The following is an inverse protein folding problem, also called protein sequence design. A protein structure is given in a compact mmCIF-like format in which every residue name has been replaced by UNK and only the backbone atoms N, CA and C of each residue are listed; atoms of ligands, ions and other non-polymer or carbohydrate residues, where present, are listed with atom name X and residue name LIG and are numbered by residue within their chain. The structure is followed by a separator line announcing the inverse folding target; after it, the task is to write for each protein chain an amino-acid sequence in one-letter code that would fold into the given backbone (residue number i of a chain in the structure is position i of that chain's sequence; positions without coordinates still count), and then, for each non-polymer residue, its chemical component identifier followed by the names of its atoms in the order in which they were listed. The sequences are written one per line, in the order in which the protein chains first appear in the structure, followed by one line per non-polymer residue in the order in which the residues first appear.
data_IF_745187258790
#
_entry.id   IF_745187258790
#
_cell.length_a   1.000
_cell.length_b   1.000
_cell.length_c   1.000
_cell.angle_alpha   90.00
_cell.angle_beta   90.00
_cell.angle_gamma   90.00
#
_symmetry.space_group_name_H-M   'P 1'
#
loop_
_entity.id
_entity.type
_entity.pdbx_description
1 polymer ?
#
# COMPACT_ATOMS: atom_id res chain seq x y z
N UNK A 1 -69.90 -9.46 -6.61
CA UNK A 1 -68.27 -8.48 -6.07
C UNK A 1 -67.77 -7.88 -6.75
N UNK A 2 -67.43 -8.80 -8.03
CA UNK A 2 -66.32 -8.35 -8.99
C UNK A 2 -67.06 -7.06 -9.86
N UNK A 3 -68.23 -6.73 -10.25
CA UNK A 3 -68.45 -6.05 -10.69
C UNK A 3 -68.44 -4.32 -9.59
N UNK A 4 -68.49 -4.28 -8.41
CA UNK A 4 -67.98 -3.44 -7.47
C UNK A 4 -66.51 -2.93 -7.60
N UNK A 5 -65.58 -3.77 -7.80
CA UNK A 5 -64.32 -3.57 -7.70
C UNK A 5 -63.97 -3.51 -8.88
N UNK A 6 -64.38 -3.66 -10.26
CA UNK A 6 -64.18 -2.83 -11.76
C UNK A 6 -64.69 -1.54 -11.80
N UNK A 7 -65.93 -1.02 -10.75
CA UNK A 7 -66.19 0.30 -11.22
C UNK A 7 -65.88 1.04 -10.02
N UNK A 8 -64.81 0.27 -9.08
CA UNK A 8 -64.00 1.38 -8.09
C UNK A 8 -62.28 1.37 -9.07
N UNK A 9 -62.08 0.76 -9.60
CA UNK A 9 -60.90 0.78 -10.59
C UNK A 9 -61.12 1.80 -11.75
N UNK A 10 -62.73 1.56 -12.59
CA UNK A 10 -62.39 2.51 -13.39
C UNK A 10 -62.90 3.81 -13.43
N UNK A 11 -63.60 4.17 -12.00
CA UNK A 11 -63.93 5.64 -11.56
C UNK A 11 -62.94 6.06 -11.59
N UNK A 12 -63.15 7.11 -11.93
CA UNK A 12 -61.24 8.24 -12.01
C UNK A 12 -60.09 7.90 -12.58
N UNK A 13 -60.29 7.04 -13.09
CA UNK A 13 -59.07 5.73 -14.11
C UNK A 13 -57.74 6.85 -14.24
N UNK A 14 -58.38 8.25 -15.15
CA UNK A 14 -57.45 9.04 -15.36
C UNK A 14 -56.37 9.61 -14.17
N UNK A 15 -57.31 10.17 -12.53
CA UNK A 15 -56.53 10.67 -11.90
C UNK A 15 -55.61 8.87 -10.94
N UNK A 16 -56.26 8.33 -10.80
CA UNK A 16 -55.04 7.17 -10.14
C UNK A 16 -54.11 6.79 -11.10
N UNK A 17 -54.23 6.90 -12.57
CA UNK A 17 -52.70 7.00 -13.71
C UNK A 17 -51.90 8.00 -13.19
N UNK A 18 -52.56 8.99 -12.86
CA UNK A 18 -51.87 10.61 -12.86
C UNK A 18 -51.31 10.33 -11.43
N UNK A 19 -51.98 9.80 -10.32
CA UNK A 19 -51.36 9.50 -8.96
C UNK A 19 -50.12 8.41 -8.96
N UNK A 20 -50.61 7.68 -9.51
CA UNK A 20 -49.41 6.05 -9.71
C UNK A 20 -48.08 6.63 -10.38
N UNK A 21 -48.24 7.87 -11.87
CA UNK A 21 -46.91 8.28 -12.20
C UNK A 21 -46.61 9.72 -11.45
N UNK A 22 -46.80 10.20 -10.26
CA UNK A 22 -46.29 11.38 -9.75
C UNK A 22 -45.71 10.35 -8.71
N UNK A 23 -46.46 9.25 -7.78
CA UNK A 23 -45.87 8.09 -7.04
C UNK A 23 -44.20 7.79 -7.55
N UNK A 24 -44.15 7.50 -8.76
CA UNK A 24 -42.72 7.12 -9.50
C UNK A 24 -41.98 8.00 -9.86
N UNK A 25 -42.51 8.97 -10.48
CA UNK A 25 -41.10 10.44 -10.35
C UNK A 25 -40.80 10.55 -9.01
N UNK A 26 -42.00 10.90 -7.85
CA UNK A 26 -41.26 11.30 -6.65
C UNK A 26 -40.24 9.82 -5.28
N UNK A 27 -40.66 8.86 -6.06
CA UNK A 27 -39.66 7.64 -5.87
C UNK A 27 -38.40 7.86 -6.66
N UNK A 28 -38.38 8.64 -7.79
CA UNK A 28 -36.92 8.34 -8.71
C UNK A 28 -36.46 9.76 -8.24
N UNK A 29 -37.15 10.55 -7.58
CA UNK A 29 -36.77 11.82 -7.06
C UNK A 29 -35.88 11.58 -5.75
N UNK A 30 -36.71 11.06 -4.56
CA UNK A 30 -35.86 10.78 -3.36
C UNK A 30 -34.78 9.71 -3.48
N UNK A 31 -34.92 8.25 -4.66
CA UNK A 31 -33.73 7.56 -4.65
C UNK A 31 -32.25 8.26 -4.99
N UNK A 32 -32.89 9.55 -6.12
CA UNK A 32 -31.58 10.39 -6.65
C UNK A 32 -31.32 11.29 -5.79
N UNK A 33 -31.94 11.78 -5.01
CA UNK A 33 -31.05 12.73 -3.55
C UNK A 33 -30.63 12.17 -2.63
N UNK A 34 -30.95 10.79 -2.35
CA UNK A 34 -30.06 10.03 -1.34
C UNK A 34 -29.05 9.61 -1.79
N UNK A 35 -27.57 9.79 -1.63
CA UNK A 35 -26.54 8.94 -2.31
C UNK A 35 -25.93 8.10 -1.31
N UNK A 36 -26.43 6.80 -1.43
CA UNK A 36 -26.30 6.05 -0.30
C UNK A 36 -25.04 5.39 -0.42
N UNK A 37 -24.38 5.46 0.44
CA UNK A 37 -22.68 4.76 0.97
C UNK A 37 -22.94 3.32 0.76
N UNK A 38 -21.65 3.11 -0.45
CA UNK A 38 -21.30 2.14 -1.24
C UNK A 38 -19.62 1.46 -0.02
N UNK A 39 -19.36 0.30 -0.23
CA UNK A 39 -17.86 -0.03 0.13
C UNK A 39 -17.20 -0.47 -0.70
N UNK A 40 -16.27 -0.40 -1.50
CA UNK A 40 -15.46 -1.43 -2.17
C UNK A 40 -13.89 -1.42 -1.83
N UNK A 41 -13.57 -3.15 -2.45
CA UNK A 41 -12.03 -2.86 -2.35
C UNK A 41 -11.16 -2.30 -3.34
N UNK A 42 -10.01 -1.25 -3.09
CA UNK A 42 -9.15 -0.85 -3.33
C UNK A 42 -7.70 -1.85 -3.38
N UNK A 43 -6.82 -1.64 -4.28
CA UNK A 43 -5.01 -2.20 -4.06
C UNK A 43 -4.42 -1.08 -4.78
N UNK A 44 -3.31 -1.10 -3.48
CA UNK A 44 -2.36 0.12 -4.65
C UNK A 44 -0.86 -0.40 -3.72
N UNK A 45 0.23 0.01 -4.61
CA UNK A 45 1.37 -0.32 -4.06
C UNK A 45 1.74 0.30 -2.59
N UNK A 46 2.59 -0.44 -2.18
CA UNK A 46 3.28 -0.19 -0.80
C UNK A 46 4.82 0.29 -1.10
N UNK A 47 4.57 1.65 -0.48
CA UNK A 47 5.92 2.49 -0.32
C UNK A 47 6.22 2.63 1.04
N UNK A 48 7.87 1.83 0.56
CA UNK A 48 8.75 1.38 2.28
C UNK A 48 9.87 2.68 2.06
N UNK A 49 9.12 3.27 3.35
CA UNK A 49 10.39 4.77 3.67
C UNK A 49 11.25 4.26 5.03
N UNK A 50 12.15 5.16 5.36
CA UNK A 50 13.13 5.04 6.26
C UNK A 50 14.01 3.33 6.17
N UNK A 51 14.01 3.69 4.90
CA UNK A 51 14.62 1.92 4.89
C UNK A 51 16.42 2.00 5.37
N UNK A 52 17.13 3.36 5.72
CA UNK A 52 18.18 2.83 6.37
C UNK A 52 18.01 3.18 7.64
N UNK A 53 16.96 3.36 8.18
CA UNK A 53 17.10 3.23 9.52
C UNK A 53 17.14 1.78 10.27
N UNK A 54 17.03 0.50 9.39
CA UNK A 54 17.66 -0.78 9.59
C UNK A 54 18.47 -1.24 9.49
N UNK A 55 19.51 -0.53 8.48
CA UNK A 55 20.81 -0.61 8.08
C UNK A 55 21.73 0.25 9.18
N UNK A 56 21.25 1.37 9.83
CA UNK A 56 22.12 2.02 10.75
C UNK A 56 21.71 0.83 12.41
N UNK A 57 21.03 0.40 12.19
CA UNK A 57 21.16 -0.40 12.95
C UNK A 57 22.24 -2.11 13.12
N UNK A 58 22.39 -2.23 11.65
CA UNK A 58 22.98 -3.31 11.62
C UNK A 58 22.66 -4.75 11.61
N UNK A 59 21.19 -3.97 10.68
CA UNK A 59 20.15 -4.87 10.05
C UNK A 59 20.11 -5.11 8.69
N UNK A 60 19.89 -6.15 7.65
CA UNK A 60 18.90 -6.16 7.03
C UNK A 60 17.93 -6.44 6.94
N UNK A 61 16.47 -5.51 6.12
CA UNK A 61 14.85 -6.56 5.80
C UNK A 61 14.85 -7.02 4.36
N UNK A 62 14.50 -7.85 4.18
CA UNK A 62 13.75 -8.05 2.72
C UNK A 62 12.18 -8.34 3.10
N UNK A 63 11.43 -7.40 2.21
CA UNK A 63 9.81 -7.94 2.18
C UNK A 63 9.37 -9.28 2.10
N UNK A 64 8.82 -9.82 2.91
CA UNK A 64 8.58 -11.11 2.72
C UNK A 64 7.67 -11.63 1.40
N UNK A 65 6.93 -10.51 0.90
CA UNK A 65 5.90 -10.22 -0.29
C UNK A 65 6.56 -9.60 -1.39
N UNK A 66 6.57 -10.17 -2.19
CA UNK A 66 7.02 -9.81 -3.58
C UNK A 66 6.35 -8.39 -4.29
N UNK A 67 5.28 -8.88 -4.47
CA UNK A 67 4.30 -8.25 -5.08
C UNK A 67 3.95 -6.44 -4.56
N UNK A 68 4.41 -6.44 -2.96
CA UNK A 68 4.55 -4.80 -2.49
C UNK A 68 3.34 -4.40 -2.58
N UNK A 69 2.09 -4.74 -2.64
CA UNK A 69 0.59 -4.35 -2.77
C UNK A 69 -0.74 -4.97 -1.46
N UNK A 70 -1.10 -4.19 -1.27
CA UNK A 70 -2.07 -4.32 -0.28
C UNK A 70 -2.93 -3.31 -0.74
N UNK A 71 -4.59 -4.69 -0.47
CA UNK A 71 -6.07 -4.33 -0.35
C UNK A 71 -6.33 -3.96 0.45
N UNK A 72 -7.54 -3.12 0.70
CA UNK A 72 -8.46 -2.37 1.75
C UNK A 72 -9.98 -1.71 1.34
N UNK A 73 -10.60 -1.77 2.10
CA UNK A 73 -11.93 -1.12 2.00
C UNK A 73 -12.04 -0.56 2.07
N UNK A 74 -12.91 0.48 1.44
CA UNK A 74 -13.19 2.30 1.25
C UNK A 74 -14.80 2.25 1.81
N UNK A 75 -15.23 3.07 2.29
CA UNK A 75 -16.58 3.33 2.06
C UNK A 75 -16.66 4.75 2.54
N UNK A 76 -17.64 5.22 1.30
CA UNK A 76 -17.89 6.23 1.18
C UNK A 76 -19.72 6.50 0.29
N UNK A 77 -19.83 7.96 -0.07
CA UNK A 77 -21.01 7.96 -0.93
C UNK A 77 -20.69 7.51 -2.37
N UNK A 78 -22.03 7.46 -3.18
CA UNK A 78 -22.12 6.66 -5.02
C UNK A 78 -21.14 7.96 -5.10
N UNK A 79 -21.30 8.64 -4.89
CA UNK A 79 -20.94 9.97 -6.45
C UNK A 79 -19.27 9.93 -5.96
N UNK A 80 -18.69 9.91 -5.12
CA UNK A 80 -17.59 10.21 -4.79
C UNK A 80 -17.10 8.48 -4.94
N UNK A 81 -17.71 7.44 -5.11
CA UNK A 81 -17.06 6.20 -5.50
C UNK A 81 -17.22 5.97 -6.55
N UNK A 82 -17.37 6.71 -7.43
CA UNK A 82 -17.63 6.52 -8.87
C UNK A 82 -16.73 6.85 -9.41
N UNK A 83 -15.97 7.98 -8.76
CA UNK A 83 -14.59 8.68 -9.54
C UNK A 83 -13.35 8.31 -8.35
N UNK A 84 -12.98 7.38 -7.81
CA UNK A 84 -12.13 6.85 -6.76
C UNK A 84 -11.48 5.91 -8.01
N UNK A 85 -10.55 5.89 -8.13
CA UNK A 85 -9.12 4.74 -8.51
C UNK A 85 -8.60 4.42 -7.78
N UNK A 86 -7.49 3.30 -7.91
CA UNK A 86 -6.46 3.00 -6.83
C UNK A 86 -5.64 3.63 -7.11
N UNK A 87 -4.97 4.44 -7.83
CA UNK A 87 -4.10 5.62 -7.91
C UNK A 87 -4.64 7.57 -7.02
N UNK A 88 -5.92 6.81 -6.41
CA UNK A 88 -6.43 8.06 -5.59
C UNK A 88 -6.25 7.62 -4.31
N UNK A 89 -4.78 6.72 -3.43
CA UNK A 89 -4.69 5.84 -2.16
C UNK A 89 -3.23 5.98 -2.79
N UNK A 90 -2.68 6.10 -1.42
CA UNK A 90 -1.14 6.10 -1.34
C UNK A 90 -1.06 4.95 -0.15
N UNK A 91 -0.10 3.71 0.01
CA UNK A 91 0.16 3.16 1.38
C UNK A 91 1.77 3.12 1.27
N UNK A 92 1.87 3.55 3.01
CA UNK A 92 3.52 3.66 3.29
C UNK A 92 3.67 3.05 4.24
N UNK A 93 4.60 1.84 4.10
CA UNK A 93 5.19 0.97 5.38
C UNK A 93 6.72 1.84 5.87
N UNK A 94 6.60 2.81 7.15
CA UNK A 94 8.18 2.97 7.71
C UNK A 94 8.59 2.29 8.45
N UNK A 95 9.79 2.33 8.04
CA UNK A 95 10.58 1.06 9.07
C UNK A 95 10.82 1.55 10.03
N UNK A 96 10.87 2.71 10.95
CA UNK A 96 11.38 3.36 11.55
C UNK A 96 10.15 2.71 12.92
N UNK A 97 8.81 1.79 11.92
CA UNK A 97 8.01 1.68 13.21
C UNK A 97 7.49 -0.07 12.75
N UNK A 98 8.70 -0.77 12.30
CA UNK A 98 8.68 -1.98 12.50
C UNK A 98 8.72 -3.04 14.41
N UNK A 99 7.75 -3.59 14.31
CA UNK A 99 7.61 -4.66 15.09
C UNK A 99 7.58 -5.69 15.22
N UNK A 100 8.22 -6.39 16.42
CA UNK A 100 7.95 -7.84 16.45
C UNK A 100 7.41 -8.58 16.94
N UNK A 101 6.55 -9.19 16.64
CA UNK A 101 5.69 -9.90 17.31
C UNK A 101 5.00 -11.44 17.23
N UNK A 102 6.02 -12.70 18.04
CA UNK A 102 5.40 -14.07 17.98
C UNK A 102 6.56 -14.21 17.16
N UNK A 103 8.12 -13.48 17.46
CA UNK A 103 8.96 -13.76 16.30
C UNK A 103 9.17 -13.32 14.77
N UNK A 104 7.74 -13.12 14.60
CA UNK A 104 7.76 -12.28 12.71
C UNK A 104 7.88 -10.59 13.16
N UNK A 105 8.57 -10.76 12.05
CA UNK A 105 8.71 -8.85 11.72
C UNK A 105 7.82 -8.45 10.99
N UNK A 106 6.94 -7.21 11.89
CA UNK A 106 5.90 -6.86 10.46
C UNK A 106 5.93 -5.46 10.55
N UNK A 107 5.35 -4.99 9.90
CA UNK A 107 5.84 -2.82 9.28
C UNK A 107 4.06 -2.67 9.30
N UNK A 108 3.80 -1.45 10.27
CA UNK A 108 2.04 -0.86 10.13
C UNK A 108 1.77 -0.82 8.45
N UNK A 109 1.04 -0.76 7.67
CA UNK A 109 0.86 0.17 6.76
C UNK A 109 -0.17 1.05 6.78
N UNK A 110 0.46 2.35 6.56
CA UNK A 110 -0.12 3.64 6.72
C UNK A 110 -1.26 3.80 4.91
N UNK A 111 -2.30 3.91 5.62
CA UNK A 111 -3.25 4.23 4.19
C UNK A 111 -3.58 5.36 4.20
N UNK A 112 -3.40 6.11 3.00
CA UNK A 112 -4.18 7.75 3.03
C UNK A 112 -4.61 7.73 1.56
N UNK A 113 -5.92 8.75 1.49
CA UNK A 113 -6.28 9.12 0.61
C UNK A 113 -5.68 10.67 0.18
N UNK A 114 -5.23 10.83 -1.22
CA UNK A 114 -4.99 11.98 -1.94
C UNK A 114 -5.97 12.68 -2.71
N UNK A 115 -7.27 12.10 -2.76
CA UNK A 115 -8.32 12.45 -2.84
C UNK A 115 -9.23 12.39 -2.41
N UNK A 116 -10.12 13.20 -1.98
CA UNK A 116 -11.29 13.16 -1.65
C UNK A 116 -11.31 12.64 -0.09
N UNK A 117 -10.19 12.71 0.99
CA UNK A 117 -9.40 12.50 2.09
C UNK A 117 -10.60 12.45 3.17
N UNK A 118 -11.19 13.49 3.11
CA UNK A 118 -12.21 13.75 4.10
C UNK A 118 -14.02 13.28 3.96
N UNK A 119 -13.84 12.40 2.73
CA UNK A 119 -15.09 11.89 2.08
C UNK A 119 -15.09 10.40 2.19
N UNK A 120 -14.02 9.61 2.51
CA UNK A 120 -13.74 8.12 2.70
C UNK A 120 -13.21 8.09 3.72
N UNK A 121 -13.90 6.98 4.19
CA UNK A 121 -13.78 6.14 5.37
C UNK A 121 -12.78 4.76 5.34
N UNK A 122 -11.64 4.45 5.76
CA UNK A 122 -11.45 3.11 5.21
C UNK A 122 -12.08 2.26 6.48
N UNK A 123 -11.95 1.13 5.87
CA UNK A 123 -12.59 0.20 7.00
C UNK A 123 -11.85 -0.92 6.95
N UNK A 124 -11.59 -1.90 8.58
CA UNK A 124 -10.70 -2.82 8.63
C UNK A 124 -9.84 -2.65 9.40
N UNK A 125 -8.75 -3.64 10.25
CA UNK A 125 -8.34 -3.33 10.92
C UNK A 125 -6.56 -2.92 10.24
N UNK A 126 -5.64 -2.19 11.01
CA UNK A 126 -4.34 -1.96 10.51
C UNK A 126 -3.82 -3.21 9.89
N UNK A 127 -3.14 -2.98 8.75
CA UNK A 127 -2.73 -4.11 7.46
C UNK A 127 -0.94 -3.82 8.05
N UNK A 128 -0.52 -4.96 8.02
CA UNK A 128 0.82 -4.92 8.04
C UNK A 128 1.67 -6.04 6.86
N UNK A 129 2.67 -5.02 7.05
CA UNK A 129 3.92 -5.57 5.95
C UNK A 129 4.77 -6.68 6.66
N UNK A 130 4.75 -7.84 6.21
CA UNK A 130 5.64 -9.26 6.99
C UNK A 130 7.11 -8.52 6.01
N UNK A 131 8.08 -8.85 7.03
CA UNK A 131 9.74 -8.32 6.20
C UNK A 131 10.39 -9.47 7.37
N UNK A 132 11.46 -9.96 6.65
CA UNK A 132 12.74 -11.27 7.20
C UNK A 132 13.70 -9.73 7.25
N UNK A 133 13.85 -10.11 8.69
CA UNK A 133 15.07 -8.91 9.60
C UNK A 133 16.20 -9.58 9.56
N UNK A 134 17.73 -10.06 9.10
CA UNK A 134 18.68 -10.25 9.26
C UNK A 134 19.45 -9.35 9.76
N UNK A 135 21.15 -9.90 10.67
CA UNK A 135 21.86 -9.06 11.28
C UNK A 135 22.95 -8.99 9.97
N UNK A 136 23.36 -7.84 10.00
CA UNK A 136 24.13 -7.38 8.92
C UNK A 136 25.91 -7.82 9.60
N UNK A 137 26.73 -8.81 8.97
CA UNK A 137 27.79 -8.75 9.65
C UNK A 137 28.74 -8.17 8.41
N UNK A 138 29.58 -7.14 9.59
CA UNK A 138 30.80 -6.26 9.24
C UNK A 138 31.65 -6.64 9.29
N UNK A 139 32.90 -7.74 8.36
CA UNK A 139 34.13 -7.84 8.12
C UNK A 139 35.11 -6.84 7.35
N UNK A 140 36.14 -6.40 8.14
CA UNK A 140 36.98 -5.95 7.46
C UNK A 140 38.57 -6.56 6.68
N UNK A 141 38.89 -5.86 5.76
CA UNK A 141 39.43 -6.97 4.66
C UNK A 141 40.84 -6.28 4.95
N UNK A 142 42.70 -6.54 5.07
CA UNK A 142 43.45 -5.71 4.52
C UNK A 142 43.75 -6.27 3.45
N UNK A 143 43.81 -4.83 2.50
CA UNK A 143 44.75 -5.06 1.28
C UNK A 143 46.21 -4.75 1.15
N UNK A 144 46.32 -6.37 0.45
CA UNK A 144 47.99 -6.34 0.15
C UNK A 144 48.18 -6.65 -1.41
N UNK A 145 49.17 -5.64 -1.96
CA UNK A 145 49.40 -5.45 -3.50
C UNK A 145 50.69 -6.58 -3.14
N UNK A 146 50.72 -6.98 -4.28
CA UNK A 146 51.38 -8.60 -4.60
C UNK A 146 52.04 -7.43 -6.18
N UNK A 147 53.56 -7.66 -6.33
CA UNK A 147 54.46 -6.82 -7.29
C UNK A 147 54.37 -8.48 -7.96
N UNK A 148 54.35 -8.31 -9.20
CA UNK A 148 54.39 -9.46 -10.21
C UNK A 148 55.52 -9.07 -11.53
N UNK A 149 56.32 -10.15 -11.44
CA UNK A 149 57.75 -9.55 -12.39
C UNK A 149 58.96 -9.36 -12.06
N UNK A 150 59.96 -9.55 -12.38
CA UNK A 150 60.77 -9.17 -12.46
C UNK A 150 61.80 -8.20 -12.87
N UNK A 151 62.23 -6.95 -12.40
CA UNK A 151 62.70 -5.78 -12.10
C UNK A 151 63.90 -5.80 -13.19
N UNK A 152 63.78 -4.37 -14.15
CA UNK A 152 64.78 -4.54 -15.06
C UNK A 152 66.06 -4.56 -14.59
N UNK A 153 67.09 -4.90 -15.63
CA UNK A 153 68.42 -4.89 -15.00
C UNK A 153 68.74 -3.89 -14.59
N UNK A 154 69.83 -3.88 -13.07
CA UNK A 154 70.06 -2.34 -12.40
C UNK A 154 68.87 -1.69 -11.92
N UNK A 155 67.23 -2.46 -11.44
CA UNK A 155 66.42 -1.70 -11.08
C UNK A 155 65.74 -2.65 -9.34
N UNK A 156 65.58 -2.04 -8.75
CA UNK A 156 65.17 -2.99 -7.59
C UNK A 156 63.20 -2.43 -7.21
N UNK A 157 62.30 -3.37 -7.38
CA UNK A 157 60.95 -2.59 -6.57
C UNK A 157 61.34 -1.94 -5.61
N UNK A 158 60.47 -0.92 -5.40
CA UNK A 158 60.41 0.05 -4.18
C UNK A 158 59.19 -0.57 -3.13
N UNK A 159 59.32 -0.08 -2.39
CA UNK A 159 58.31 0.06 -0.78
C UNK A 159 56.76 0.33 -2.37
N UNK A 160 55.96 -0.92 -2.14
CA UNK A 160 54.44 -1.10 -2.71
C UNK A 160 53.30 -0.18 -1.27
N UNK A 161 53.28 0.81 -1.58
CA UNK A 161 51.56 1.06 -0.94
C UNK A 161 50.73 1.46 -1.02
N UNK A 162 49.38 0.89 -0.26
CA UNK A 162 48.12 0.96 -0.68
C UNK A 162 47.34 1.28 -0.15
N UNK A 163 46.60 2.40 -0.45
CA UNK A 163 45.32 3.27 -0.39
C UNK A 163 44.22 2.55 -0.84
N UNK A 164 43.21 2.78 -0.21
CA UNK A 164 42.84 2.40 1.11
C UNK A 164 43.78 1.25 1.75
N UNK A 165 44.19 1.36 3.47
CA UNK A 165 45.07 0.15 3.58
C UNK A 165 44.01 -1.44 3.84
N UNK A 166 42.49 -1.12 4.19
CA UNK A 166 41.53 -1.98 4.06
C UNK A 166 40.23 -1.58 3.62
N UNK A 167 39.35 -2.15 3.48
CA UNK A 167 37.55 -2.31 2.69
C UNK A 167 37.27 -3.03 4.15
N UNK A 168 35.97 -2.12 3.91
CA UNK A 168 34.84 -2.92 4.77
C UNK A 168 33.96 -3.64 4.05
N UNK A 169 33.83 -5.07 4.57
CA UNK A 169 32.51 -5.79 2.95
C UNK A 169 31.40 -5.97 3.99
N UNK A 170 30.11 -5.92 3.77
CA UNK A 170 28.93 -6.41 4.69
C UNK A 170 28.52 -7.58 3.13
N UNK A 171 28.48 -8.70 4.75
CA UNK A 171 27.89 -9.82 4.21
C UNK A 171 26.34 -10.17 5.14
N UNK A 172 25.25 -10.76 4.05
CA UNK A 172 24.39 -11.34 5.18
C UNK A 172 24.91 -12.90 5.38
N UNK A 173 24.55 -13.16 6.55
CA UNK A 173 24.92 -14.83 7.35
C UNK A 173 23.84 -15.96 6.35
N UNK A 174 25.27 -16.44 5.90
CA UNK A 174 24.63 -17.73 5.26
C UNK A 174 23.49 -18.74 6.08
#
# INVERSE_FOLDING_TARGET
MLKKLTKLVTNNFGLKVAALFFSVVLWLVVVNIDDPTQAKNFTTSITITNSDYMTQQGKYFEAKDSNLQVTFKVSTVRSVMKNLSNTDFRAVADMENVEQVDGVYRVPIEITATRYASAVNFQGKTQYMEVNVEDLMLSQFSIKAKTVGDAAENYAVGDVRVSPVSYTHLTLPT
#
